data_IF_192344293106
#
_entry.id   IF_192344293106
#
_cell.length_a   1.000
_cell.length_b   1.000
_cell.length_c   1.000
_cell.angle_alpha   90.00
_cell.angle_beta   90.00
_cell.angle_gamma   90.00
#
_symmetry.space_group_name_H-M   'P 1'
#
loop_
_entity.id
_entity.type
_entity.pdbx_description
1 polymer ?
#
# COMPACT_ATOMS: atom_id res chain seq x y z
N UNK A 1 -45.26 -18.34 4.29
CA UNK A 1 -44.57 -19.04 3.03
C UNK A 1 -43.00 -18.93 2.96
N UNK A 2 -42.41 -17.97 3.33
CA UNK A 2 -40.66 -18.74 3.52
C UNK A 2 -40.21 -19.29 4.30
N UNK A 3 -40.16 -19.35 5.79
CA UNK A 3 -40.24 -20.59 6.49
C UNK A 3 -40.09 -21.71 6.35
N UNK A 4 -41.37 -22.04 5.45
CA UNK A 4 -41.70 -23.39 5.01
C UNK A 4 -41.05 -24.04 3.90
N UNK A 5 -40.40 -22.98 2.94
CA UNK A 5 -39.55 -23.30 1.79
C UNK A 5 -38.28 -23.38 2.44
N UNK A 6 -37.68 -22.87 3.37
CA UNK A 6 -36.27 -23.05 3.94
C UNK A 6 -36.41 -24.59 4.66
N UNK A 7 -37.12 -25.03 4.87
CA UNK A 7 -37.44 -25.84 6.00
C UNK A 7 -36.98 -27.15 4.80
N UNK A 8 -37.92 -27.01 3.83
CA UNK A 8 -38.17 -28.16 2.60
C UNK A 8 -37.08 -27.85 1.99
N UNK A 9 -36.40 -27.16 1.96
CA UNK A 9 -34.42 -27.38 0.87
C UNK A 9 -33.17 -27.71 1.89
N UNK A 10 -34.08 -27.58 3.27
CA UNK A 10 -32.42 -28.13 4.25
C UNK A 10 -33.15 -29.61 4.15
N UNK A 11 -33.93 -30.07 4.11
CA UNK A 11 -35.04 -31.37 4.26
C UNK A 11 -34.35 -32.11 2.89
N UNK A 12 -34.18 -31.97 1.88
CA UNK A 12 -33.71 -32.39 0.61
C UNK A 12 -32.48 -32.16 0.73
N UNK A 13 -31.36 -31.04 1.11
CA UNK A 13 -30.08 -31.02 0.86
C UNK A 13 -29.37 -32.12 2.11
N UNK A 14 -30.41 -32.47 3.22
CA UNK A 14 -29.45 -33.74 3.77
C UNK A 14 -30.34 -35.11 3.03
N UNK A 15 -31.13 -35.11 2.41
CA UNK A 15 -31.71 -36.17 2.02
C UNK A 15 -30.59 -36.15 0.31
N UNK A 16 -30.03 -35.23 -0.35
CA UNK A 16 -29.26 -34.99 -1.71
C UNK A 16 -28.11 -35.63 -0.83
N UNK A 17 -27.36 -35.17 0.07
CA UNK A 17 -26.33 -36.37 0.87
C UNK A 17 -26.16 -37.76 1.00
N UNK A 18 -27.18 -38.49 1.39
CA UNK A 18 -28.13 -39.09 1.54
C UNK A 18 -28.00 -40.21 -0.01
N UNK A 19 -28.31 -39.66 -1.05
CA UNK A 19 -28.33 -40.24 -2.14
C UNK A 19 -27.31 -40.63 -2.89
N UNK A 20 -26.00 -39.90 -2.64
CA UNK A 20 -24.51 -39.82 -3.02
C UNK A 20 -23.95 -40.09 -2.40
N UNK A 21 -23.69 -40.43 -1.25
CA UNK A 21 -22.61 -40.28 -0.68
C UNK A 21 -21.71 -41.66 -1.44
N UNK A 22 -20.57 -41.61 -1.62
CA UNK A 22 -19.73 -42.05 -2.01
C UNK A 22 -19.33 -43.64 -2.30
N UNK A 23 -20.03 -44.17 -0.90
CA UNK A 23 -20.18 -45.59 -0.26
C UNK A 23 -21.05 -46.11 -1.02
N UNK A 24 -22.35 -45.66 -1.70
CA UNK A 24 -22.93 -46.75 -2.22
C UNK A 24 -22.34 -46.71 -3.93
N UNK A 25 -21.65 -45.80 -4.35
CA UNK A 25 -21.23 -46.05 -5.77
C UNK A 25 -19.40 -46.60 -6.07
N UNK A 26 -18.67 -47.24 -4.93
CA UNK A 26 -17.62 -47.92 -4.91
C UNK A 26 -18.14 -49.41 -4.60
N UNK A 27 -19.59 -49.60 -4.86
CA UNK A 27 -20.07 -51.15 -4.77
C UNK A 27 -20.32 -51.31 -6.50
N UNK A 28 -20.42 -50.60 -7.17
CA UNK A 28 -20.52 -50.91 -8.33
C UNK A 28 -19.73 -49.96 -9.49
N UNK A 29 -18.54 -50.91 -9.57
CA UNK A 29 -17.44 -50.91 -10.34
C UNK A 29 -16.87 -49.53 -11.15
N UNK A 30 -15.36 -49.09 -10.36
CA UNK A 30 -15.03 -47.70 -10.89
C UNK A 30 -14.19 -47.94 -12.10
N UNK A 31 -14.49 -46.87 -12.71
CA UNK A 31 -13.53 -46.47 -14.11
C UNK A 31 -12.63 -47.28 -14.49
N UNK A 32 -12.33 -47.76 -15.22
CA UNK A 32 -10.34 -47.80 -15.50
C UNK A 32 -9.18 -46.68 -15.25
N UNK A 33 -8.22 -46.68 -14.26
CA UNK A 33 -7.32 -45.63 -14.54
C UNK A 33 -6.23 -45.66 -15.42
N UNK A 34 -6.25 -44.76 -16.54
CA UNK A 34 -5.16 -44.49 -17.67
C UNK A 34 -3.94 -44.63 -17.59
N UNK A 35 -3.70 -44.40 -16.20
CA UNK A 35 -2.31 -44.29 -16.11
C UNK A 35 -1.59 -45.93 -15.47
N UNK A 36 -2.48 -46.64 -15.08
CA UNK A 36 -1.57 -48.11 -14.25
C UNK A 36 -0.64 -49.03 -15.10
N UNK A 37 0.19 -48.01 -16.10
CA UNK A 37 1.09 -48.91 -16.42
C UNK A 37 2.43 -47.99 -16.21
N UNK A 38 3.27 -47.92 -15.20
CA UNK A 38 4.71 -48.28 -14.94
C UNK A 38 4.91 -48.76 -13.74
N UNK A 39 5.23 -50.15 -13.60
CA UNK A 39 5.76 -50.80 -12.34
C UNK A 39 7.22 -51.07 -12.85
N UNK A 40 7.54 -50.61 -11.26
CA UNK A 40 9.53 -50.36 -11.29
C UNK A 40 9.47 -50.84 -10.13
N UNK A 41 9.69 -52.02 -9.55
CA UNK A 41 10.68 -52.60 -8.53
C UNK A 41 11.56 -51.64 -7.01
N UNK A 42 11.29 -51.94 -6.07
CA UNK A 42 11.85 -52.15 -4.93
C UNK A 42 11.93 -50.78 -4.01
N UNK A 43 11.68 -52.23 -3.02
CA UNK A 43 12.27 -51.18 -1.58
C UNK A 43 11.24 -51.28 -0.23
N UNK A 44 11.28 -52.19 0.22
CA UNK A 44 10.53 -52.16 1.72
C UNK A 44 11.26 -51.51 2.60
N UNK A 45 10.58 -51.06 3.59
CA UNK A 45 10.65 -50.16 4.83
C UNK A 45 9.02 -49.90 5.35
N UNK A 46 9.37 -51.11 6.57
CA UNK A 46 8.07 -50.54 8.26
C UNK A 46 8.65 -48.90 8.50
N UNK A 47 7.39 -48.41 8.99
CA UNK A 47 7.51 -47.30 9.95
C UNK A 47 5.44 -46.58 9.46
N UNK A 48 4.85 -46.50 10.46
CA UNK A 48 3.53 -46.54 10.87
C UNK A 48 3.29 -45.27 10.46
N UNK A 49 2.53 -44.99 9.67
CA UNK A 49 2.03 -43.20 9.37
C UNK A 49 0.47 -43.51 9.19
N UNK A 50 -0.17 -42.86 10.27
CA UNK A 50 -1.58 -42.86 10.66
C UNK A 50 -2.45 -42.46 8.95
N UNK A 51 -3.50 -43.89 9.15
CA UNK A 51 -4.62 -43.77 7.92
C UNK A 51 -5.51 -41.88 8.22
N UNK A 52 -4.41 -41.12 8.06
CA UNK A 52 -5.86 -39.73 7.52
C UNK A 52 -6.20 -39.96 6.33
N UNK A 53 -7.21 -40.67 6.25
CA UNK A 53 -8.01 -40.61 5.10
C UNK A 53 -7.75 -39.99 4.05
N UNK A 54 -7.45 -40.74 3.04
CA UNK A 54 -7.13 -40.18 1.75
C UNK A 54 -8.84 -40.39 0.91
N UNK A 55 -9.58 -39.50 1.33
CA UNK A 55 -10.88 -38.62 1.48
C UNK A 55 -10.78 -38.32 -0.46
N UNK A 56 -10.57 -39.31 -1.56
CA UNK A 56 -10.48 -39.06 -3.02
C UNK A 56 -11.78 -37.97 -3.02
N UNK A 57 -10.82 -36.53 -3.58
CA UNK A 57 -12.09 -35.29 -3.36
C UNK A 57 -12.34 -35.50 -5.48
N UNK A 58 -13.45 -36.49 -5.19
CA UNK A 58 -14.72 -36.70 -6.30
C UNK A 58 -14.85 -34.67 -6.55
N UNK A 59 -14.41 -34.65 -7.95
CA UNK A 59 -14.79 -33.89 -7.96
C UNK A 59 -16.05 -33.73 -8.69
N UNK A 60 -17.04 -32.49 -8.31
CA UNK A 60 -17.99 -32.46 -8.70
C UNK A 60 -18.59 -32.46 -10.40
N UNK A 61 -18.97 -33.64 -11.05
CA UNK A 61 -18.92 -33.65 -12.20
C UNK A 61 -18.92 -32.36 -13.11
N UNK A 62 -19.01 -32.07 -14.33
CA UNK A 62 -19.59 -30.84 -15.04
C UNK A 62 -20.97 -30.83 -15.57
N UNK A 63 -21.45 -32.29 -16.25
CA UNK A 63 -22.53 -32.73 -16.69
C UNK A 63 -23.80 -32.51 -15.63
N UNK A 64 -23.71 -32.85 -13.92
CA UNK A 64 -24.36 -32.75 -13.43
C UNK A 64 -24.88 -31.16 -13.23
N UNK A 65 -23.98 -30.10 -12.88
CA UNK A 65 -24.40 -29.04 -12.78
C UNK A 65 -24.90 -28.35 -14.20
N UNK A 66 -24.67 -28.92 -15.42
CA UNK A 66 -25.40 -28.79 -16.59
C UNK A 66 -26.85 -28.68 -16.61
N UNK A 67 -27.43 -30.47 -16.42
CA UNK A 67 -28.46 -31.11 -15.91
C UNK A 67 -29.22 -30.34 -15.45
N UNK A 68 -28.31 -29.69 -14.08
CA UNK A 68 -29.79 -28.55 -13.28
C UNK A 68 -29.96 -27.52 -13.55
N UNK A 69 -28.58 -26.87 -14.58
CA UNK A 69 -29.21 -25.71 -15.47
C UNK A 69 -30.30 -25.93 -16.44
N UNK A 70 -30.33 -27.11 -17.11
CA UNK A 70 -31.57 -27.51 -17.72
C UNK A 70 -32.92 -27.59 -17.12
N UNK A 71 -32.76 -28.36 -15.87
CA UNK A 71 -33.92 -28.66 -15.78
C UNK A 71 -34.25 -27.73 -14.36
N UNK A 72 -33.62 -27.20 -14.00
CA UNK A 72 -34.30 -26.09 -12.87
C UNK A 72 -33.38 -24.90 -12.84
N UNK A 73 -32.69 -24.20 -14.06
CA UNK A 73 -32.02 -23.08 -14.08
C UNK A 73 -32.66 -21.96 -13.79
N UNK A 74 -34.17 -22.09 -13.60
CA UNK A 74 -34.83 -20.59 -13.37
C UNK A 74 -35.15 -20.88 -12.09
N UNK A 75 -35.02 -21.94 -11.02
CA UNK A 75 -35.04 -21.86 -10.02
C UNK A 75 -33.84 -21.72 -9.01
N UNK A 76 -32.79 -21.59 -9.92
CA UNK A 76 -31.09 -21.07 -9.08
C UNK A 76 -30.42 -22.29 -9.30
N UNK A 77 -30.96 -23.99 -9.23
CA UNK A 77 -30.56 -24.92 -8.85
C UNK A 77 -28.89 -25.04 -9.00
N UNK A 78 -28.60 -25.09 -10.03
CA UNK A 78 -26.88 -24.89 -10.26
C UNK A 78 -26.26 -24.02 -9.82
N UNK A 79 -26.73 -23.01 -8.79
CA UNK A 79 -25.70 -22.00 -8.27
C UNK A 79 -25.91 -22.92 -6.56
N UNK A 80 -26.73 -23.48 -6.31
CA UNK A 80 -26.63 -24.07 -5.15
C UNK A 80 -25.57 -25.54 -5.44
N UNK A 81 -25.37 -26.22 -6.34
CA UNK A 81 -24.75 -27.01 -6.47
C UNK A 81 -23.35 -26.70 -6.63
N UNK A 82 -23.20 -25.59 -6.96
CA UNK A 82 -21.41 -24.81 -6.99
C UNK A 82 -21.32 -24.10 -5.90
N UNK A 83 -22.20 -23.99 -4.74
CA UNK A 83 -21.66 -23.70 -3.47
C UNK A 83 -21.99 -22.53 -3.43
N UNK A 84 -23.12 -21.36 -4.25
CA UNK A 84 -23.07 -20.17 -4.21
C UNK A 84 -24.48 -19.88 -3.58
N UNK A 85 -25.00 -20.29 -2.41
CA UNK A 85 -25.88 -19.70 -1.70
C UNK A 85 -26.38 -18.61 -1.64
N UNK A 86 -26.26 -17.50 -1.39
CA UNK A 86 -26.63 -16.00 -1.51
C UNK A 86 -26.92 -15.60 -2.60
N UNK A 87 -25.95 -16.15 -3.84
CA UNK A 87 -26.96 -15.80 -5.28
C UNK A 87 -27.29 -16.70 -6.07
N UNK A 88 -27.42 -17.53 -5.21
CA UNK A 88 -28.65 -19.16 -5.81
C UNK A 88 -30.25 -18.45 -5.04
N UNK A 89 -30.01 -17.91 -3.60
CA UNK A 89 -31.52 -17.04 -3.14
C UNK A 89 -31.93 -16.17 -3.90
N UNK A 90 -31.34 -15.00 -4.22
CA UNK A 90 -31.55 -14.19 -4.91
C UNK A 90 -31.99 -14.96 -6.19
N UNK A 91 -31.67 -15.70 -7.13
CA UNK A 91 -32.10 -16.19 -8.31
C UNK A 91 -33.46 -16.80 -8.04
N UNK A 92 -33.41 -17.53 -7.29
CA UNK A 92 -35.00 -18.49 -6.68
C UNK A 92 -35.90 -17.70 -6.44
N UNK A 93 -35.78 -15.93 -4.95
CA UNK A 93 -36.43 -14.98 -5.48
C UNK A 93 -36.91 -13.90 -6.48
N UNK A 94 -36.18 -13.93 -7.88
CA UNK A 94 -36.26 -12.96 -8.65
C UNK A 94 -37.11 -13.98 -9.92
N UNK A 95 -37.03 -15.46 -9.76
CA UNK A 95 -37.49 -16.29 -10.78
C UNK A 95 -36.42 -16.47 -11.69
N UNK A 96 -35.34 -16.49 -11.49
CA UNK A 96 -34.05 -16.31 -12.50
C UNK A 96 -34.09 -14.94 -13.59
N UNK A 97 -34.68 -13.91 -12.82
CA UNK A 97 -34.37 -12.73 -13.10
C UNK A 97 -35.20 -12.64 -14.58
N UNK A 98 -36.29 -13.11 -14.49
CA UNK A 98 -37.46 -13.17 -16.12
C UNK A 98 -36.70 -13.43 -17.34
N UNK A 99 -36.00 -14.71 -16.92
CA UNK A 99 -35.40 -15.42 -18.81
C UNK A 99 -34.17 -15.05 -18.69
N UNK A 100 -33.45 -13.69 -18.60
CA UNK A 100 -32.61 -12.99 -19.19
C UNK A 100 -31.13 -13.65 -18.13
N UNK A 101 -31.18 -14.06 -16.82
CA UNK A 101 -30.37 -14.31 -16.12
C UNK A 101 -30.08 -16.14 -16.82
N UNK A 102 -31.25 -16.95 -16.86
CA UNK A 102 -31.04 -18.06 -17.76
C UNK A 102 -29.96 -17.79 -18.82
N UNK A 103 -30.35 -17.13 -19.75
CA UNK A 103 -29.33 -17.38 -20.85
C UNK A 103 -27.73 -16.79 -20.15
N UNK A 104 -27.62 -15.35 -20.07
CA UNK A 104 -26.34 -15.31 -19.13
C UNK A 104 -25.81 -16.35 -18.42
N UNK A 105 -26.19 -17.29 -17.99
CA UNK A 105 -25.49 -18.53 -17.37
C UNK A 105 -25.05 -19.67 -18.19
N UNK A 106 -25.53 -19.46 -19.06
CA UNK A 106 -24.64 -20.25 -20.75
C UNK A 106 -23.31 -20.13 -20.75
N UNK A 107 -23.72 -18.63 -20.89
CA UNK A 107 -22.11 -18.10 -21.17
C UNK A 107 -21.10 -18.01 -20.00
N UNK A 108 -21.70 -17.90 -18.59
CA UNK A 108 -20.85 -18.18 -17.71
C UNK A 108 -20.57 -19.93 -16.98
N UNK A 109 -21.62 -20.80 -17.31
CA UNK A 109 -21.23 -21.94 -16.53
C UNK A 109 -20.28 -22.40 -17.14
N UNK A 110 -19.32 -22.26 -18.47
CA UNK A 110 -17.95 -22.72 -18.82
C UNK A 110 -16.95 -22.45 -17.53
N UNK A 111 -17.01 -20.95 -17.51
CA UNK A 111 -16.14 -19.80 -16.53
C UNK A 111 -16.11 -20.53 -14.72
N UNK A 112 -17.87 -21.11 -14.34
CA UNK A 112 -17.88 -21.68 -13.40
C UNK A 112 -17.55 -23.03 -13.11
N UNK A 113 -17.54 -24.37 -14.30
CA UNK A 113 -17.39 -25.53 -14.14
C UNK A 113 -15.68 -25.50 -14.34
N UNK A 114 -14.56 -25.05 -15.04
CA UNK A 114 -13.48 -24.97 -14.70
C UNK A 114 -13.01 -24.15 -13.58
N UNK A 115 -13.97 -23.94 -12.62
CA UNK A 115 -13.04 -23.37 -11.40
C UNK A 115 -13.61 -24.88 -10.17
N UNK A 116 -14.23 -25.33 -10.31
CA UNK A 116 -14.62 -26.83 -9.80
C UNK A 116 -14.02 -27.87 -9.90
N UNK A 117 -13.17 -27.74 -10.89
CA UNK A 117 -12.18 -28.88 -11.44
C UNK A 117 -10.92 -28.29 -10.90
N UNK A 118 -10.38 -27.37 -10.39
CA UNK A 118 -9.27 -27.01 -9.47
C UNK A 118 -9.56 -27.47 -8.12
N UNK A 119 -8.69 -28.43 -7.94
CA UNK A 119 -9.00 -28.89 -6.30
C UNK A 119 -8.61 -27.64 -5.88
N UNK A 120 -9.33 -27.77 -4.65
CA UNK A 120 -9.34 -26.84 -3.54
C UNK A 120 -8.73 -26.78 -2.72
N UNK A 121 -7.35 -27.23 -3.19
CA UNK A 121 -6.45 -27.51 -2.31
C UNK A 121 -5.05 -26.17 -2.11
N UNK A 122 -5.94 -25.14 -2.20
CA UNK A 122 -5.58 -23.41 -1.86
C UNK A 122 -6.34 -23.30 -0.69
N UNK A 123 -6.76 -24.22 0.55
CA UNK A 123 -6.99 -23.89 1.70
C UNK A 123 -5.44 -23.21 1.76
N UNK A 124 -5.51 -21.92 1.84
CA UNK A 124 -4.38 -21.71 2.34
C UNK A 124 -4.19 -21.99 4.07
N UNK A 125 -2.98 -22.75 3.88
CA UNK A 125 -2.64 -23.86 4.89
C UNK A 125 -2.19 -22.69 6.18
N UNK A 126 -3.10 -22.76 7.64
CA UNK A 126 -2.37 -22.25 8.62
C UNK A 126 -1.16 -22.12 8.91
N UNK A 127 0.41 -21.50 8.85
CA UNK A 127 1.43 -21.60 8.82
C UNK A 127 1.63 -22.10 10.17
N UNK A 128 2.69 -23.35 10.53
CA UNK A 128 2.83 -24.16 11.76
C UNK A 128 3.12 -23.10 12.67
N UNK A 129 3.58 -22.08 12.88
CA UNK A 129 4.03 -21.10 13.34
C UNK A 129 2.62 -20.14 14.38
N UNK A 130 1.97 -20.03 13.35
CA UNK A 130 -0.01 -19.34 13.28
C UNK A 130 -0.64 -19.68 14.20
N UNK A 131 -0.68 -20.76 14.85
CA UNK A 131 -1.01 -21.91 15.35
C UNK A 131 -0.64 -21.60 16.73
N UNK A 132 0.62 -21.44 17.15
CA UNK A 132 1.02 -21.20 18.46
C UNK A 132 0.87 -19.87 18.89
N UNK A 133 0.60 -18.86 17.82
CA UNK A 133 0.68 -17.43 17.58
C UNK A 133 -0.59 -16.96 18.98
N UNK A 134 -1.59 -17.68 18.90
CA UNK A 134 -3.15 -17.52 19.52
C UNK A 134 -2.72 -16.76 20.16
N UNK A 135 -1.90 -16.04 21.32
CA UNK A 135 -1.82 -15.60 22.03
C UNK A 135 -1.28 -14.22 22.34
N UNK A 136 -1.17 -13.54 20.70
CA UNK A 136 -0.99 -12.07 20.79
C UNK A 136 -1.02 -11.57 22.54
N UNK A 137 -0.73 -11.35 23.61
CA UNK A 137 -0.48 -10.62 24.31
C UNK A 137 -1.59 -8.97 24.23
N UNK A 138 -2.19 -8.27 25.21
CA UNK A 138 -3.07 -7.24 25.15
C UNK A 138 -1.84 -6.11 25.08
N UNK A 139 -0.46 -5.83 25.10
CA UNK A 139 0.36 -4.98 25.07
C UNK A 139 0.28 -5.34 23.70
N UNK A 140 1.03 -6.39 23.16
CA UNK A 140 1.27 -6.48 21.65
C UNK A 140 0.22 -6.04 20.52
N UNK A 141 -1.20 -6.19 20.87
CA UNK A 141 -2.29 -5.97 20.29
C UNK A 141 -1.99 -3.90 20.46
N UNK A 142 -1.68 -3.44 21.40
CA UNK A 142 -1.94 -2.04 21.62
C UNK A 142 -0.84 -1.60 21.01
N UNK A 143 0.41 -1.84 20.93
CA UNK A 143 1.93 -1.27 20.72
C UNK A 143 1.30 -1.18 19.22
N UNK A 144 0.85 -1.95 18.23
CA UNK A 144 0.56 -2.58 17.11
C UNK A 144 -0.54 -1.46 16.25
N UNK A 145 -1.08 -1.51 17.14
CA UNK A 145 -2.66 -1.02 17.17
C UNK A 145 -2.31 0.82 17.24
N UNK A 146 -1.28 1.76 17.91
CA UNK A 146 -1.06 2.59 18.39
C UNK A 146 -0.09 3.24 17.29
N UNK A 147 0.96 2.51 17.20
CA UNK A 147 1.86 2.41 15.94
C UNK A 147 1.00 2.53 14.59
N UNK A 148 0.21 1.47 14.12
CA UNK A 148 -0.37 2.01 12.77
C UNK A 148 -1.41 2.83 12.64
N UNK A 149 -1.78 3.80 13.66
CA UNK A 149 -2.73 5.01 13.56
C UNK A 149 -1.73 5.87 13.41
N UNK A 150 -0.24 6.04 14.51
CA UNK A 150 0.18 7.22 14.38
C UNK A 150 1.36 7.25 13.40
N UNK A 151 2.00 6.33 13.64
CA UNK A 151 3.13 6.60 12.58
C UNK A 151 3.39 6.96 11.02
N UNK A 152 1.72 6.16 10.22
CA UNK A 152 1.12 6.70 8.97
C UNK A 152 1.00 8.23 8.75
N UNK A 153 0.04 8.07 9.93
CA UNK A 153 -0.23 9.74 10.12
C UNK A 153 0.77 10.67 10.14
N UNK A 154 1.87 10.69 10.83
CA UNK A 154 3.04 11.67 11.18
C UNK A 154 3.69 11.45 9.52
N UNK A 155 3.88 10.20 9.25
CA UNK A 155 4.59 9.85 7.83
C UNK A 155 4.47 10.65 7.23
N UNK A 156 3.00 11.16 6.79
CA UNK A 156 1.51 11.39 5.49
C UNK A 156 1.87 12.93 5.75
N UNK A 157 1.64 13.17 6.65
CA UNK A 157 2.42 14.88 7.29
C UNK A 157 3.69 15.44 6.96
N UNK A 158 4.66 14.63 6.92
CA UNK A 158 6.20 14.51 7.09
C UNK A 158 6.06 14.60 5.25
N UNK A 159 5.66 13.59 4.35
CA UNK A 159 5.78 13.67 2.94
C UNK A 159 5.29 14.79 2.39
N UNK A 160 4.03 15.42 2.76
CA UNK A 160 2.78 16.51 2.54
C UNK A 160 4.07 17.84 2.88
N UNK A 161 4.63 17.90 3.77
CA UNK A 161 5.18 19.10 3.84
C UNK A 161 6.77 19.09 3.35
N UNK A 162 7.15 17.57 3.15
CA UNK A 162 8.60 17.83 2.45
C UNK A 162 8.09 17.88 0.78
N UNK A 163 7.26 17.46 0.24
CA UNK A 163 6.67 17.90 -0.90
C UNK A 163 7.24 16.23 -1.69
N UNK A 164 7.39 14.79 -0.91
CA UNK A 164 7.74 13.72 -1.46
C UNK A 164 6.42 12.55 -1.35
N UNK A 165 5.65 13.37 -2.57
CA UNK A 165 3.90 12.51 -2.70
C UNK A 165 4.58 11.33 -3.40
N UNK A 166 5.81 10.77 -4.32
CA UNK A 166 6.42 9.70 -4.56
C UNK A 166 6.72 9.07 -3.46
N UNK A 167 6.96 9.04 -2.23
CA UNK A 167 7.49 7.97 -1.21
C UNK A 167 5.34 7.71 -0.46
N UNK A 168 4.76 8.69 -0.53
CA UNK A 168 3.27 8.24 -0.52
C UNK A 168 2.86 7.17 -1.48
N UNK A 169 3.26 7.32 -2.66
CA UNK A 169 2.58 6.63 -3.64
C UNK A 169 3.40 5.05 -3.86
N UNK A 170 5.00 4.74 -3.25
CA UNK A 170 5.83 4.01 -3.13
C UNK A 170 4.87 3.09 -1.96
N UNK A 171 4.62 4.06 -0.78
CA UNK A 171 4.25 3.45 0.54
C UNK A 171 2.82 2.70 0.21
N UNK A 172 1.91 3.04 -0.08
CA UNK A 172 0.54 3.25 -0.67
C UNK A 172 0.58 1.48 -1.53
N UNK A 173 1.44 1.75 -3.01
CA UNK A 173 1.25 0.82 -3.46
C UNK A 173 2.01 -0.65 -2.61
N UNK A 174 2.82 -0.81 -1.76
CA UNK A 174 3.08 -1.66 -0.93
C UNK A 174 2.10 -2.11 0.14
N UNK A 175 1.45 -1.27 1.30
CA UNK A 175 0.98 -1.30 1.91
C UNK A 175 -0.42 -1.91 1.71
N UNK A 176 -0.95 -1.05 0.41
CA UNK A 176 -2.62 -1.60 0.10
C UNK A 176 -2.68 -2.94 -0.15
N UNK A 177 -1.89 -3.39 -1.13
CA UNK A 177 -1.60 -4.93 -1.08
C UNK A 177 -1.80 -5.51 0.16
N UNK A 178 -0.90 -5.40 1.09
CA UNK A 178 -0.82 -6.05 2.34
C UNK A 178 -1.67 -6.13 3.03
N UNK A 179 -2.50 -4.94 3.02
CA UNK A 179 -3.80 -4.89 3.79
C UNK A 179 -5.05 -5.03 3.45
N UNK A 180 -5.22 -5.54 2.13
CA UNK A 180 -5.90 -5.91 1.22
C UNK A 180 -5.94 -7.55 1.02
N UNK A 181 -4.97 -8.03 0.89
CA UNK A 181 -4.11 -9.24 0.98
C UNK A 181 -5.04 -9.95 1.72
N UNK A 182 -5.80 -10.11 2.55
CA UNK A 182 -7.11 -10.99 3.51
C UNK A 182 -7.72 -11.61 1.93
N UNK A 183 -7.44 -12.19 1.01
CA UNK A 183 -8.15 -12.59 -0.23
C UNK A 183 -6.87 -13.06 -1.28
N UNK A 184 -5.70 -13.15 -0.95
CA UNK A 184 -4.79 -12.54 -1.62
C UNK A 184 -4.61 -13.46 -3.08
N UNK A 185 -4.98 -14.60 -2.79
CA UNK A 185 -5.38 -15.56 -4.11
C UNK A 185 -6.04 -15.28 -5.11
N UNK A 186 -6.84 -14.62 -4.91
CA UNK A 186 -8.36 -14.00 -5.81
C UNK A 186 -8.37 -12.55 -5.91
N UNK A 187 -7.53 -11.75 -5.37
CA UNK A 187 -7.35 -10.05 -5.58
C UNK A 187 -6.30 -9.93 -6.74
N UNK A 188 -5.08 -11.30 -6.25
CA UNK A 188 -3.98 -11.03 -7.44
C UNK A 188 -4.23 -11.80 -8.64
N UNK A 189 -5.07 -12.27 -8.63
CA UNK A 189 -5.46 -12.98 -10.40
C UNK A 189 -6.45 -12.05 -11.24
N UNK A 190 -6.96 -10.93 -10.21
CA UNK A 190 -7.93 -10.15 -10.51
C UNK A 190 -6.86 -8.55 -11.52
N UNK A 191 -5.84 -8.54 -10.46
CA UNK A 191 -5.06 -7.93 -11.13
C UNK A 191 -3.71 -8.23 -12.16
N UNK A 192 -4.37 -9.55 -12.83
CA UNK A 192 -3.31 -10.22 -13.90
C UNK A 192 -2.77 -9.01 -14.73
N UNK A 193 -3.60 -8.35 -15.10
CA UNK A 193 -3.59 -7.14 -16.26
C UNK A 193 -2.82 -6.29 -15.98
N UNK A 194 -3.07 -5.93 -15.00
CA UNK A 194 -2.28 -4.60 -13.97
C UNK A 194 -0.59 -4.95 -13.37
N UNK A 195 -0.66 -6.16 -13.44
CA UNK A 195 0.60 -6.59 -13.00
C UNK A 195 1.17 -6.64 -14.05
N UNK A 196 1.09 -6.76 -15.60
CA UNK A 196 1.64 -6.28 -16.99
C UNK A 196 2.52 -5.03 -16.76
N UNK A 197 1.94 -4.13 -15.73
CA UNK A 197 2.52 -3.01 -15.57
C UNK A 197 4.26 -2.91 -14.93
N UNK A 198 5.06 -2.63 -15.25
CA UNK A 198 6.46 -3.02 -14.85
C UNK A 198 6.73 -2.44 -13.04
N UNK A 199 6.33 -1.03 -13.07
CA UNK A 199 6.20 -0.20 -11.19
C UNK A 199 5.44 -1.63 -10.58
N UNK A 200 4.31 -1.65 -11.12
CA UNK A 200 3.05 -2.34 -10.21
C UNK A 200 3.53 -3.75 -10.40
N UNK A 201 3.70 -4.40 -11.31
CA UNK A 201 4.13 -6.07 -11.04
C UNK A 201 5.67 -6.14 -10.45
N UNK A 202 6.71 -5.48 -10.36
CA UNK A 202 7.65 -5.29 -9.34
C UNK A 202 7.19 -5.33 -7.90
N UNK A 203 6.31 -4.38 -7.95
CA UNK A 203 5.62 -3.93 -6.00
C UNK A 203 4.83 -5.30 -5.51
N UNK A 204 3.84 -5.94 -6.47
CA UNK A 204 3.30 -7.38 -6.49
C UNK A 204 4.00 -8.00 -5.94
N UNK A 205 5.08 -8.48 -6.74
CA UNK A 205 6.58 -9.74 -7.30
C UNK A 205 7.27 -9.50 -5.71
N UNK A 206 7.58 -8.46 -5.02
CA UNK A 206 8.25 -7.84 -3.75
C UNK A 206 7.14 -8.48 -2.76
N UNK A 207 6.13 -8.47 -2.62
CA UNK A 207 4.54 -8.75 -2.07
C UNK A 207 4.82 -10.06 -1.66
N UNK A 208 4.88 -10.99 -2.82
CA UNK A 208 4.87 -12.25 -3.23
C UNK A 208 5.77 -12.74 -2.09
N UNK A 209 7.08 -12.04 -2.34
CA UNK A 209 8.15 -13.28 -2.00
C UNK A 209 8.47 -12.46 -0.10
N UNK A 210 7.54 -11.04 0.11
CA UNK A 210 7.77 -11.25 1.89
C UNK A 210 6.19 -12.31 2.32
N UNK A 211 5.47 -12.38 1.60
CA UNK A 211 4.35 -13.60 1.66
C UNK A 211 4.86 -14.71 1.75
N UNK A 212 5.66 -15.46 1.34
CA UNK A 212 6.15 -16.55 1.20
C UNK A 212 7.40 -16.96 2.39
N UNK A 213 8.12 -15.77 2.61
CA UNK A 213 9.29 -15.74 3.45
C UNK A 213 8.48 -15.88 4.95
N UNK A 214 7.64 -14.51 5.32
CA UNK A 214 6.66 -15.15 6.56
C UNK A 214 5.50 -16.21 6.73
N UNK A 215 5.62 -17.19 5.38
CA UNK A 215 4.85 -18.24 6.02
C UNK A 215 5.48 -18.98 6.19
N UNK A 216 6.92 -18.94 5.53
CA UNK A 216 7.88 -20.23 6.44
C UNK A 216 8.82 -19.63 8.08
N UNK A 217 8.42 -18.40 8.04
CA UNK A 217 9.38 -17.86 9.57
C UNK A 217 8.74 -17.00 9.59
N UNK A 218 8.45 -17.10 11.00
CA UNK A 218 7.38 -16.43 11.90
C UNK A 218 8.00 -15.13 12.28
N UNK A 219 7.21 -13.56 12.09
CA UNK A 219 7.80 -12.59 12.21
C UNK A 219 8.71 -12.35 13.73
N UNK A 220 9.60 -11.88 13.94
CA UNK A 220 9.92 -11.50 15.06
C UNK A 220 9.14 -10.69 15.96
N UNK A 221 9.67 -10.04 17.12
CA UNK A 221 8.72 -9.00 18.18
C UNK A 221 8.66 -7.92 17.41
N UNK A 222 7.17 -7.30 18.05
CA UNK A 222 7.07 -5.77 17.02
C UNK A 222 7.87 -5.09 17.15
N UNK A 223 9.08 -4.65 18.51
CA UNK A 223 10.19 -4.01 18.91
C UNK A 223 11.10 -4.28 18.23
N UNK A 224 11.40 -5.40 17.45
CA UNK A 224 12.72 -5.47 16.61
C UNK A 224 12.23 -5.22 14.83
N UNK A 225 11.11 -5.06 14.52
CA UNK A 225 10.99 -4.23 13.13
C UNK A 225 10.53 -2.82 13.41
N UNK A 226 10.32 -2.22 14.67
CA UNK A 226 10.53 -0.84 14.93
C UNK A 226 11.94 -0.36 14.43
N UNK A 227 12.93 -0.88 15.43
CA UNK A 227 14.01 -0.71 15.27
C UNK A 227 15.19 -0.99 13.87
N UNK A 228 14.54 -1.44 13.57
CA UNK A 228 15.11 -2.39 12.11
C UNK A 228 16.16 -2.45 10.79
N UNK A 229 15.54 -0.61 10.99
CA UNK A 229 17.54 -0.35 10.22
C UNK A 229 18.46 -0.20 11.17
N UNK A 230 18.14 -0.50 12.12
CA UNK A 230 19.38 -0.76 13.10
C UNK A 230 19.54 -2.25 13.58
N UNK A 231 18.53 -2.86 13.89
CA UNK A 231 18.39 -4.40 14.47
C UNK A 231 18.87 -5.34 13.41
N UNK A 232 18.56 -4.76 12.23
CA UNK A 232 18.59 -5.73 10.94
C UNK A 232 20.38 -5.98 10.73
N UNK A 233 21.14 -5.13 10.16
CA UNK A 233 22.53 -5.03 9.94
C UNK A 233 22.89 -6.07 10.90
N UNK A 234 23.01 -5.45 12.63
CA UNK A 234 23.38 -6.32 13.58
C UNK A 234 22.82 -7.71 13.66
N UNK A 235 21.83 -8.15 13.39
CA UNK A 235 20.94 -9.61 13.46
C UNK A 235 21.37 -10.60 11.91
N UNK A 236 22.03 -9.75 10.85
CA UNK A 236 22.25 -9.92 9.59
C UNK A 236 23.78 -10.88 10.05
N UNK A 237 24.49 -10.42 10.80
CA UNK A 237 25.64 -10.57 10.78
C UNK A 237 25.72 -11.92 11.39
N UNK A 238 25.10 -12.65 12.37
CA UNK A 238 24.72 -13.61 13.18
C UNK A 238 23.73 -14.95 12.28
N UNK A 239 22.56 -14.79 12.28
CA UNK A 239 21.64 -15.30 11.85
C UNK A 239 22.20 -15.18 10.06
N UNK A 240 21.97 -16.74 9.57
CA UNK A 240 21.47 -16.78 8.02
C UNK A 240 19.72 -15.77 7.75
N UNK A 241 18.69 -16.42 8.68
CA UNK A 241 17.44 -15.90 8.64
C UNK A 241 17.47 -14.52 8.33
N UNK A 242 18.00 -13.63 9.35
CA UNK A 242 18.21 -11.93 9.08
C UNK A 242 18.58 -11.56 7.56
N UNK A 243 19.39 -12.69 7.41
CA UNK A 243 20.57 -12.03 6.01
C UNK A 243 19.33 -12.40 4.97
N UNK A 244 18.37 -12.97 4.75
CA UNK A 244 17.43 -13.73 3.79
C UNK A 244 16.50 -12.04 3.80
N UNK A 245 16.23 -12.37 5.33
CA UNK A 245 15.08 -11.31 5.26
C UNK A 245 15.60 -9.96 4.93
N UNK A 246 16.40 -8.88 5.00
CA UNK A 246 17.69 -7.97 4.72
C UNK A 246 17.79 -7.99 2.98
N UNK A 247 17.82 -9.30 2.10
CA UNK A 247 18.28 -9.43 0.93
C UNK A 247 16.55 -9.07 0.25
N UNK A 248 15.79 -9.74 0.52
CA UNK A 248 14.15 -8.90 0.15
C UNK A 248 13.71 -7.70 -0.04
N UNK A 249 14.20 -6.83 0.70
CA UNK A 249 14.53 -5.34 0.83
C UNK A 249 15.56 -4.69 -0.24
N UNK A 250 16.37 -5.48 -0.51
CA UNK A 250 16.84 -4.75 -1.94
C UNK A 250 16.76 -4.09 -2.38
N UNK A 251 15.33 -5.00 -3.46
CA UNK A 251 15.22 -4.26 -4.38
C UNK A 251 14.45 -3.18 -4.75
N UNK A 252 13.70 -2.96 -3.29
CA UNK A 252 12.54 -2.23 -2.45
C UNK A 252 13.46 -0.96 -2.72
N UNK A 253 14.46 -1.19 -1.70
CA UNK A 253 15.47 0.19 -1.18
C UNK A 253 15.95 0.79 -2.68
N UNK A 254 16.76 -0.25 -3.61
CA UNK A 254 16.99 0.44 -4.54
C UNK A 254 16.14 1.22 -5.76
N UNK A 255 14.74 1.06 -5.62
CA UNK A 255 13.61 1.35 -6.17
C UNK A 255 13.52 3.11 -5.82
N UNK A 256 13.76 2.87 -3.94
CA UNK A 256 13.64 3.91 -3.20
C UNK A 256 14.67 4.96 -3.77
N UNK A 257 15.95 4.58 -4.11
CA UNK A 257 17.18 5.25 -4.16
C UNK A 257 16.78 6.27 -6.00
N UNK A 258 16.50 5.03 -6.27
CA UNK A 258 16.14 5.64 -7.96
C UNK A 258 15.37 6.79 -7.99
N UNK A 259 14.17 6.55 -7.55
CA UNK A 259 12.88 7.44 -7.02
C UNK A 259 13.43 9.03 -6.51
N UNK A 260 14.11 8.72 -5.40
CA UNK A 260 14.90 10.12 -5.48
C UNK A 260 15.66 10.70 -6.03
N UNK A 261 16.82 10.07 -6.56
CA UNK A 261 18.10 10.17 -7.75
C UNK A 261 17.15 10.52 -8.81
N UNK A 262 16.29 10.17 -9.56
CA UNK A 262 15.64 10.51 -10.95
C UNK A 262 15.09 11.79 -10.46
N UNK A 263 14.20 12.28 -9.15
CA UNK A 263 13.76 13.76 -8.78
C UNK A 263 14.91 15.02 -8.46
N UNK A 264 15.99 14.87 -8.09
CA UNK A 264 17.15 15.10 -8.03
C UNK A 264 17.72 15.37 -9.66
N UNK A 265 17.30 14.36 -10.29
CA UNK A 265 18.17 14.29 -11.70
C UNK A 265 17.92 15.85 -12.76
N UNK A 266 16.11 15.76 -12.69
CA UNK A 266 15.17 16.38 -12.88
C UNK A 266 15.07 17.79 -12.58
N UNK A 267 15.19 17.61 -11.58
CA UNK A 267 14.90 19.45 -10.92
C UNK A 267 16.40 20.06 -10.79
N UNK A 268 17.33 19.40 -11.46
CA UNK A 268 18.53 19.74 -10.81
C UNK A 268 18.89 20.96 -11.69
N UNK A 269 18.24 21.54 -12.67
CA UNK A 269 18.94 22.70 -13.51
C UNK A 269 17.93 23.53 -13.41
N UNK A 270 16.68 23.39 -12.97
CA UNK A 270 15.72 24.48 -12.49
C UNK A 270 15.91 24.76 -10.65
N UNK A 271 16.67 24.02 -9.93
CA UNK A 271 16.55 24.04 -8.45
C UNK A 271 18.10 24.52 -7.79
N UNK A 272 19.22 23.80 -8.38
CA UNK A 272 20.62 24.63 -8.15
C UNK A 272 21.27 25.43 -8.98
N UNK A 273 21.64 25.36 -10.26
CA UNK A 273 22.89 26.93 -10.76
C UNK A 273 21.59 28.15 -10.53
N UNK A 274 22.48 29.25 -10.57
CA UNK A 274 23.97 29.15 -10.32
C UNK A 274 24.67 28.67 -8.99
N UNK A 275 23.62 29.37 -8.10
CA UNK A 275 24.50 29.43 -7.00
C UNK A 275 24.96 27.72 -6.12
N UNK A 276 24.17 26.44 -6.30
CA UNK A 276 24.59 25.66 -6.00
C UNK A 276 24.99 24.45 -6.95
N UNK A 277 26.19 24.06 -6.93
CA UNK A 277 26.55 23.27 -7.71
C UNK A 277 26.27 21.33 -7.77
N UNK A 278 26.83 20.87 -8.76
CA UNK A 278 26.19 19.20 -8.56
C UNK A 278 26.67 18.37 -7.28
N UNK A 279 28.02 18.81 -6.66
CA UNK A 279 28.10 18.41 -5.13
C UNK A 279 27.06 18.80 -4.17
N UNK A 280 27.15 19.79 -4.31
CA UNK A 280 25.31 20.26 -3.20
C UNK A 280 24.16 19.49 -3.59
N UNK A 281 23.68 19.30 -4.87
CA UNK A 281 22.63 18.49 -5.44
C UNK A 281 22.86 17.00 -4.59
N UNK A 282 23.88 16.39 -4.80
CA UNK A 282 24.48 15.21 -4.65
C UNK A 282 23.96 15.04 -2.82
N UNK A 283 24.26 15.93 -2.30
CA UNK A 283 24.27 16.04 -0.67
C UNK A 283 23.35 15.86 -0.47
N UNK A 284 22.21 16.52 -1.15
CA UNK A 284 21.31 16.94 -0.94
C UNK A 284 20.22 15.46 -1.13
N UNK A 285 20.32 15.14 -2.47
CA UNK A 285 19.50 13.60 -3.14
C UNK A 285 20.16 12.55 -2.23
N UNK A 286 21.54 12.58 -1.05
CA UNK A 286 21.95 11.22 -0.68
C UNK A 286 21.39 11.44 1.06
N UNK A 287 21.27 12.82 1.60
CA UNK A 287 20.22 12.75 2.48
C UNK A 287 18.96 12.45 2.32
N UNK A 288 18.20 12.89 1.51
CA UNK A 288 16.73 12.79 1.23
C UNK A 288 17.08 11.29 1.21
N UNK A 289 17.80 10.13 0.20
CA UNK A 289 18.04 9.26 -0.17
C UNK A 289 17.83 8.33 1.70
N UNK A 290 19.27 8.74 2.45
CA UNK A 290 18.38 8.02 3.57
C UNK A 290 17.55 8.12 4.58
N UNK A 291 16.95 9.51 4.32
CA UNK A 291 15.64 9.83 5.30
C UNK A 291 14.71 9.09 4.46
N UNK A 292 14.71 8.99 3.09
CA UNK A 292 13.40 8.11 3.02
C UNK A 292 13.76 6.64 2.83
N UNK A 293 14.63 6.43 3.01
CA UNK A 293 14.99 4.42 3.20
C UNK A 293 14.12 4.57 4.50
N UNK A 294 14.94 5.15 5.61
CA UNK A 294 15.18 5.10 7.00
C UNK A 294 13.11 5.44 7.05
N UNK A 295 12.66 6.50 6.72
CA UNK A 295 11.05 6.55 7.34
C UNK A 295 10.88 5.29 6.88
N UNK A 296 10.71 5.02 5.44
CA UNK A 296 9.79 4.28 4.53
C UNK A 296 10.00 2.59 5.42
N UNK A 297 11.26 2.46 6.06
CA UNK A 297 11.86 1.01 6.00
C UNK A 297 10.90 0.92 7.63
N UNK A 298 11.07 2.17 8.46
CA UNK A 298 10.23 2.44 10.16
C UNK A 298 9.19 1.71 9.64
N UNK A 299 8.31 2.42 8.76
CA UNK A 299 7.07 2.66 8.46
C UNK A 299 6.65 1.44 7.94
N UNK A 300 7.15 0.34 6.90
CA UNK A 300 6.67 -0.62 6.54
C UNK A 300 6.38 -1.66 6.89
N UNK A 301 7.88 -2.11 7.38
CA UNK A 301 7.59 -3.16 8.53
C UNK A 301 6.85 -3.83 9.36
N UNK A 302 6.63 -2.45 10.68
CA UNK A 302 5.81 -2.65 11.72
C UNK A 302 4.69 -3.26 10.91
N UNK A 303 4.01 -2.56 9.41
CA UNK A 303 3.03 -2.45 9.30
C UNK A 303 2.60 -3.41 8.47
N UNK A 304 3.94 -4.21 7.91
CA UNK A 304 3.84 -5.67 6.78
C UNK A 304 3.66 -6.88 7.55
N UNK A 305 4.35 -6.85 8.53
CA UNK A 305 4.46 -8.18 9.71
C UNK A 305 3.70 -7.69 10.75
N UNK A 306 2.53 -6.96 10.69
CA UNK A 306 0.81 -6.60 11.57
C UNK A 306 0.22 -7.48 10.67
N UNK A 307 0.11 -7.05 9.72
CA UNK A 307 -0.93 -7.35 8.40
C UNK A 307 -1.01 -9.23 8.03
N UNK A 308 0.64 -9.58 8.15
CA UNK A 308 1.13 -11.23 7.74
C UNK A 308 0.54 -11.64 9.17
N UNK A 309 0.82 -11.26 10.13
CA UNK A 309 0.49 -11.84 11.49
C UNK A 309 -0.91 -11.88 12.06
N UNK A 310 -1.65 -10.69 11.50
CA UNK A 310 -3.11 -10.78 11.26
C UNK A 310 -4.05 -11.39 10.06
N UNK A 311 -3.36 -11.89 9.09
CA UNK A 311 -3.57 -12.87 8.40
C UNK A 311 -3.48 -14.01 8.45
N UNK A 312 -2.22 -14.37 8.67
CA UNK A 312 -1.94 -15.94 9.12
C UNK A 312 -2.73 -16.19 9.80
N UNK A 313 -2.74 -15.90 11.41
CA UNK A 313 -4.01 -16.15 12.30
C UNK A 313 -5.11 -16.31 12.20
N UNK A 314 -5.73 -15.69 11.05
CA UNK A 314 -7.22 -16.03 10.48
C UNK A 314 -7.83 -14.66 11.23
N UNK A 315 -7.69 -13.81 11.85
CA UNK A 315 -7.83 -12.23 12.60
C UNK A 315 -8.39 -11.16 11.63
N UNK A 316 -8.99 -11.43 10.07
CA UNK A 316 -9.13 -11.16 9.06
C UNK A 316 -9.99 -9.19 9.24
N UNK A 317 -10.63 -9.71 10.02
CA UNK A 317 -11.77 -8.94 10.79
C UNK A 317 -11.03 -7.29 11.52
N UNK A 318 -9.76 -7.93 12.22
CA UNK A 318 -8.91 -7.24 13.13
C UNK A 318 -7.87 -6.14 12.00
N UNK A 319 -7.51 -6.86 10.94
CA UNK A 319 -6.87 -6.43 9.53
C UNK A 319 -8.05 -5.62 8.86
N UNK A 320 -8.48 -5.76 8.91
CA UNK A 320 -9.28 -4.67 7.73
C UNK A 320 -9.84 -3.94 8.84
N UNK A 321 -10.22 -3.63 9.92
CA UNK A 321 -10.26 -2.61 10.72
C UNK A 321 -9.53 -1.98 11.24
N UNK A 322 -8.05 -2.24 11.27
CA UNK A 322 -6.87 -1.59 11.38
C UNK A 322 -6.80 -1.03 10.23
N UNK A 323 -6.34 -1.30 8.89
CA UNK A 323 -6.62 -1.06 7.42
C UNK A 323 -7.80 -0.10 7.59
N UNK A 324 -8.98 0.14 7.93
CA UNK A 324 -9.79 0.82 7.81
C UNK A 324 -9.40 2.58 8.17
N UNK A 325 -9.41 2.04 9.79
CA UNK A 325 -8.84 3.58 10.83
C UNK A 325 -7.59 3.92 9.99
N UNK A 326 -7.08 3.41 9.93
CA UNK A 326 -5.54 3.90 9.20
C UNK A 326 -6.16 5.07 7.99
N UNK A 327 -6.76 4.49 7.04
CA UNK A 327 -6.83 5.34 5.90
C UNK A 327 -7.78 6.53 6.24
N UNK A 328 -9.11 5.89 7.36
CA UNK A 328 -9.85 7.15 7.82
C UNK A 328 -8.72 8.34 8.44
N UNK A 329 -7.94 7.81 9.14
CA UNK A 329 -6.82 9.37 9.84
C UNK A 329 -6.21 9.55 8.47
N UNK A 330 -5.02 8.71 7.96
CA UNK A 330 -4.34 9.36 6.69
C UNK A 330 -4.49 10.17 5.67
N UNK A 331 -5.86 9.82 5.57
CA UNK A 331 -6.40 10.63 4.22
C UNK A 331 -6.93 12.01 4.35
N UNK A 332 -7.45 12.23 5.39
CA UNK A 332 -7.92 13.47 5.53
C UNK A 332 -7.23 14.22 6.26
N UNK A 333 -6.02 13.85 6.84
CA UNK A 333 -5.01 14.41 7.65
C UNK A 333 -3.71 14.88 6.82
N UNK A 334 -3.83 13.95 5.37
CA UNK A 334 -2.64 14.15 4.60
C UNK A 334 -3.38 15.58 3.18
N UNK A 335 -4.78 15.40 3.26
CA UNK A 335 -5.66 16.32 2.45
C UNK A 335 -5.59 17.64 3.27
N UNK A 336 -5.66 17.40 4.95
CA UNK A 336 -6.00 18.94 5.85
C UNK A 336 -4.36 19.73 5.77
N UNK A 337 -3.46 19.01 5.82
CA UNK A 337 -2.16 19.48 5.78
C UNK A 337 -1.84 19.71 4.26
N UNK A 338 -2.08 19.24 2.87
CA UNK A 338 -1.89 19.77 1.79
C UNK A 338 -2.97 21.00 1.50
N UNK A 339 -3.74 21.12 2.33
CA UNK A 339 -4.67 22.22 1.82
C UNK A 339 -4.16 23.60 2.83
N UNK A 340 -3.67 23.07 3.79
CA UNK A 340 -2.80 24.01 4.68
C UNK A 340 -2.12 24.23 4.30
N UNK A 341 -0.79 23.98 3.52
CA UNK A 341 0.24 24.14 3.04
C UNK A 341 -0.21 25.20 1.70
N UNK A 342 -0.61 24.48 0.85
CA UNK A 342 -1.22 25.37 0.07
C UNK A 342 -1.85 27.77 -0.14
N UNK A 343 -2.71 27.33 1.33
CA UNK A 343 -3.09 28.44 1.30
C UNK A 343 -2.84 29.08 2.56
N UNK A 344 -1.65 28.78 3.12
CA UNK A 344 -0.21 29.35 3.84
C UNK A 344 0.16 30.31 3.70
N UNK A 345 0.87 30.38 1.84
CA UNK A 345 1.05 31.43 0.97
C UNK A 345 2.70 31.31 1.54
N UNK A 346 3.03 30.74 2.18
CA UNK A 346 4.56 30.50 2.64
C UNK A 346 5.23 29.69 1.72
N UNK A 347 6.64 29.83 1.98
CA UNK A 347 8.03 28.86 1.13
C UNK A 347 7.59 27.15 1.99
N UNK A 348 7.77 26.31 1.33
CA UNK A 348 7.81 25.04 1.72
C UNK A 348 8.56 24.43 2.35
N UNK A 349 9.15 23.51 3.29
CA UNK A 349 10.14 23.00 4.01
C UNK A 349 11.49 22.97 4.19
N UNK A 350 11.39 22.28 2.47
CA UNK A 350 12.44 22.08 1.67
C UNK A 350 13.12 23.90 1.03
N UNK A 351 12.21 24.49 0.27
CA UNK A 351 12.27 25.46 -0.04
C UNK A 351 13.15 26.70 0.97
N UNK A 352 12.77 26.71 1.94
CA UNK A 352 13.07 27.52 3.23
C UNK A 352 15.18 26.71 3.50
N UNK A 353 14.70 25.28 3.60
CA UNK A 353 15.97 24.36 3.75
C UNK A 353 17.24 24.64 2.81
N UNK A 354 16.46 25.12 1.55
CA UNK A 354 17.22 25.13 -0.06
C UNK A 354 17.86 26.56 -0.11
N UNK A 355 16.95 27.62 0.47
CA UNK A 355 17.20 28.66 0.71
C UNK A 355 18.08 29.41 1.95
N UNK A 356 18.13 28.50 3.22
CA UNK A 356 19.39 28.98 3.78
C UNK A 356 20.43 28.23 3.43
N UNK A 357 20.84 27.32 2.56
CA UNK A 357 22.10 26.77 1.98
C UNK A 357 22.64 27.69 0.84
N UNK A 358 21.45 28.30 0.06
CA UNK A 358 21.97 29.75 -0.65
C UNK A 358 22.62 30.28 -0.07
N UNK A 359 22.20 30.86 0.99
CA UNK A 359 22.16 31.71 1.93
C UNK A 359 23.63 31.59 2.45
N UNK A 360 23.96 30.52 2.92
CA UNK A 360 25.64 30.33 2.62
C UNK A 360 26.48 30.34 1.92
N UNK A 361 26.24 30.50 0.49
CA UNK A 361 26.80 30.83 -0.71
C UNK A 361 27.18 32.62 -0.52
N UNK A 362 28.59 32.89 -0.58
CA UNK A 362 29.04 34.80 -0.76
C UNK A 362 28.38 35.23 -1.90
N UNK A 363 28.37 34.51 -3.24
CA UNK A 363 28.15 34.81 -4.43
C UNK A 363 26.37 35.39 -4.59
N UNK A 364 26.01 33.97 -3.87
CA UNK A 364 24.07 34.72 -3.82
C UNK A 364 24.29 35.74 -2.97
N UNK A 365 24.63 35.90 -1.54
CA UNK A 365 24.50 36.71 -0.82
C UNK A 365 24.65 38.31 -1.45
N UNK A 366 25.55 38.32 -1.88
CA UNK A 366 26.12 39.64 -3.21
C UNK A 366 24.74 39.88 -4.01
N UNK A 367 24.87 39.24 -4.54
CA UNK A 367 23.94 39.51 -6.43
C UNK A 367 22.14 39.76 -5.28
N UNK A 368 21.52 38.74 -4.04
CA UNK A 368 20.93 39.45 -3.29
C UNK A 368 20.61 40.85 -3.01
N UNK A 369 21.99 41.25 -2.40
CA UNK A 369 21.85 42.53 -1.76
C UNK A 369 22.06 43.41 -2.61
N UNK A 370 22.43 43.32 -3.79
CA UNK A 370 22.62 44.33 -5.12
C UNK A 370 20.84 44.54 -5.69
N UNK A 371 20.06 43.37 -5.79
CA UNK A 371 18.98 43.15 -6.41
C UNK A 371 17.91 44.36 -5.13
N UNK A 372 17.92 43.91 -3.72
CA UNK A 372 17.67 44.47 -3.12
C UNK A 372 17.45 45.82 -3.05
N UNK A 373 18.99 46.62 -2.43
CA UNK A 373 19.42 47.66 -2.77
C UNK A 373 18.99 48.25 -4.15
N UNK A 374 19.11 47.77 -5.28
CA UNK A 374 17.90 48.60 -6.54
C UNK A 374 16.76 48.73 -6.53
N UNK A 375 16.36 47.91 -5.95
CA UNK A 375 14.86 47.38 -5.71
C UNK A 375 14.59 48.89 -4.88
N UNK A 376 15.28 48.65 -3.64
CA UNK A 376 14.80 49.62 -2.48
C UNK A 376 15.28 51.28 -3.15
N UNK A 377 16.05 51.48 -3.79
CA UNK A 377 16.31 52.73 -4.53
C UNK A 377 15.36 53.32 -5.49
N UNK A 378 14.80 52.23 -6.55
CA UNK A 378 14.00 52.33 -7.43
C UNK A 378 12.29 52.65 -6.77
N UNK A 379 12.31 52.34 -5.60
CA UNK A 379 10.76 52.24 -4.63
C UNK A 379 10.71 53.46 -3.58
N UNK A 380 11.63 54.55 -3.50
CA UNK A 380 12.07 54.96 -2.49
C UNK A 380 10.79 55.66 -2.20
N UNK A 381 10.23 56.27 -3.21
CA UNK A 381 9.30 57.36 -3.39
C UNK A 381 8.12 56.76 -2.70
N UNK A 382 7.45 55.23 -3.14
CA UNK A 382 6.82 54.28 -2.75
C UNK A 382 6.87 54.02 -1.31
N UNK A 383 7.81 53.68 -0.97
CA UNK A 383 8.72 53.02 0.50
C UNK A 383 8.08 54.39 1.52
N UNK A 384 8.42 55.84 1.42
CA UNK A 384 8.40 56.87 1.85
C UNK A 384 6.73 56.95 2.29
N UNK A 385 5.77 57.35 1.23
CA UNK A 385 4.35 57.86 1.38
C UNK A 385 3.84 56.46 1.91
N UNK A 386 4.39 55.50 1.92
CA UNK A 386 3.91 54.22 2.97
C UNK A 386 4.48 54.83 4.76
N UNK A 387 5.34 54.84 4.58
CA UNK A 387 5.94 55.39 5.89
C UNK A 387 5.18 56.69 6.76
N UNK A 388 5.01 57.64 5.71
CA UNK A 388 4.14 58.57 6.09
C UNK A 388 2.91 58.23 6.38
N UNK A 389 2.09 57.05 6.49
CA UNK A 389 0.85 56.37 7.17
C UNK A 389 1.32 56.16 8.37
N UNK A 390 2.37 55.95 8.88
CA UNK A 390 2.46 55.60 10.64
C UNK A 390 2.88 56.75 11.23
N UNK A 391 2.21 56.90 12.47
CA UNK A 391 2.07 58.05 12.85
C UNK A 391 3.71 59.34 13.18
N UNK A 392 4.41 58.97 13.03
CA UNK A 392 5.85 59.91 12.90
C UNK A 392 6.72 59.39 11.47
N UNK A 393 6.90 60.42 10.66
CA UNK A 393 7.28 60.46 9.45
C UNK A 393 9.19 60.37 10.43
N UNK A 394 10.20 59.34 9.70
CA UNK A 394 11.28 59.28 10.18
C UNK A 394 11.58 60.25 8.59
N UNK A 395 12.10 61.11 8.57
CA UNK A 395 12.85 62.09 7.66
C UNK A 395 14.42 61.32 7.77
N UNK A 396 14.26 60.38 6.21
CA UNK A 396 15.80 60.13 6.19
C UNK A 396 16.73 60.96 5.68
N UNK A 397 17.68 61.02 6.64
CA UNK A 397 19.21 61.75 6.38
C UNK A 397 19.94 60.74 6.36
N UNK A 398 20.51 59.69 5.23
CA UNK A 398 21.20 59.09 5.36
C UNK A 398 21.14 57.73 5.93
N UNK A 399 20.24 57.29 6.84
CA UNK A 399 20.00 55.80 7.41
C UNK A 399 19.32 55.40 6.63
N UNK A 400 19.22 53.97 6.90
CA UNK A 400 18.82 53.12 6.18
C UNK A 400 16.96 52.61 6.14
N UNK A 401 16.54 52.40 5.54
CA UNK A 401 15.09 52.38 5.19
C UNK A 401 14.98 50.98 5.77
N UNK A 402 13.55 51.22 7.09
CA UNK A 402 13.11 50.18 7.82
C UNK A 402 12.71 49.07 7.17
N UNK A 403 13.22 47.91 6.79
CA UNK A 403 12.65 46.68 5.95
C UNK A 403 11.51 46.12 6.14
N UNK A 404 11.24 46.38 7.61
CA UNK A 404 9.96 46.25 7.94
C UNK A 404 8.40 47.47 7.18
N UNK A 405 8.46 48.09 6.92
CA UNK A 405 7.38 48.89 6.35
C UNK A 405 7.42 48.39 4.80
N UNK A 406 8.36 47.67 4.23
CA UNK A 406 8.53 47.35 2.51
C UNK A 406 7.62 46.25 2.83
N UNK A 407 7.59 45.28 3.76
CA UNK A 407 6.65 43.84 3.88
C UNK A 407 5.36 43.84 4.07
N UNK A 408 4.89 44.95 4.70
CA UNK A 408 3.57 45.42 5.31
C UNK A 408 2.84 45.79 4.16
N UNK A 409 3.58 46.06 3.34
CA UNK A 409 2.79 46.95 1.33
C UNK A 409 2.50 45.38 0.45
N UNK A 410 1.33 44.72 0.45
CA UNK A 410 1.25 43.58 -0.33
C UNK A 410 1.35 43.90 -1.67
N UNK A 411 1.52 45.04 -2.56
CA UNK A 411 2.00 45.27 -3.87
C UNK A 411 3.53 45.25 -3.77
N UNK A 412 4.23 45.88 -2.96
CA UNK A 412 5.46 45.85 -2.76
C UNK A 412 6.56 44.60 -2.51
N UNK A 413 5.80 43.88 -1.61
CA UNK A 413 6.04 42.51 -1.20
C UNK A 413 6.12 41.78 -2.64
N UNK A 414 5.00 41.58 -3.25
CA UNK A 414 4.89 41.25 -4.61
C UNK A 414 6.20 41.43 -5.66
N UNK A 415 5.98 42.86 -5.57
CA UNK A 415 7.09 43.18 -6.59
C UNK A 415 8.35 42.35 -6.62
N UNK A 416 9.12 42.56 -5.46
CA UNK A 416 9.80 42.15 -4.59
C UNK A 416 10.37 40.55 -4.76
N UNK A 417 8.90 39.38 -4.12
CA UNK A 417 9.01 38.71 -4.56
C UNK A 417 9.52 37.92 -6.03
N UNK A 418 9.22 38.60 -7.42
CA UNK A 418 9.12 38.79 -8.57
C UNK A 418 10.43 39.23 -8.50
N UNK A 419 11.21 39.87 -8.27
CA UNK A 419 12.56 40.32 -8.65
C UNK A 419 13.86 39.09 -8.07
N UNK A 420 13.16 38.47 -6.51
CA UNK A 420 13.90 37.79 -5.88
C UNK A 420 13.98 36.29 -6.73
N UNK A 421 12.74 36.31 -7.49
CA UNK A 421 12.18 34.44 -8.16
C UNK A 421 13.10 34.46 -9.63
N UNK A 422 13.69 35.71 -9.79
CA UNK A 422 15.33 35.78 -10.46
C UNK A 422 16.38 35.00 -10.06
N UNK A 423 16.41 35.24 -9.18
CA UNK A 423 17.87 34.61 -7.88
C UNK A 423 17.46 33.23 -7.42
N UNK A 424 16.11 32.87 -6.85
CA UNK A 424 16.28 31.86 -6.43
C UNK A 424 14.83 31.45 -7.26
N UNK A 425 14.66 30.40 -6.56
CA UNK A 425 13.44 29.25 -7.50
C UNK A 425 11.71 30.19 -6.45
N UNK A 426 10.70 30.13 -7.28
CA UNK A 426 9.70 30.88 -6.80
C UNK A 426 9.05 30.12 -5.45
N UNK A 427 9.49 29.30 -5.46
CA UNK A 427 9.39 28.98 -3.58
C UNK A 427 10.18 29.17 -2.84
N UNK A 428 10.64 29.49 -2.91
CA UNK A 428 11.89 30.08 -2.47
C UNK A 428 11.56 31.53 -2.38
N UNK A 429 10.89 32.34 -3.16
CA UNK A 429 10.68 33.62 -3.38
C UNK A 429 9.60 33.70 -2.05
N UNK A 430 8.82 32.77 -2.32
CA UNK A 430 7.67 32.85 -0.80
C UNK A 430 8.31 32.95 0.60
N UNK A 431 9.61 32.62 1.19
CA UNK A 431 10.04 32.42 2.10
C UNK A 431 10.35 33.68 2.18
N UNK A 432 10.39 34.96 1.79
CA UNK A 432 10.59 36.11 1.76
C UNK A 432 9.90 37.29 2.08
N UNK A 433 8.34 36.68 2.23
CA UNK A 433 7.22 37.27 3.22
C UNK A 433 7.35 37.23 4.51
#
# INVERSE_FOLDING_TARGET
VGYGWYVAVRAADWQWQTWFAPERLAERGGWPDPLARFDGDGGESRGGRSEASMTEFVGKPYWVAFAWWLLLGWAGAHRFYTGRTVSGLLYAASFGGFGAGWAADLLLLPTLAGRSLRPSCEVESMPAWAERAGRLGVLDFVLRLAFCLVAPLVFVIACVMYNHFELLAVLALVVIPCGLLGNAGRSLERLEVVASWPVIGSALGFVRKLHAFYFEHAPRSFLYYLAYPVTCPLAAIRSPVARREFGLYRNFVAALVSVVAIKYAVEYSATFPPFLGVADAFGFAFMHAVLAIFGTLVLLLPITTTAFTYHFTGRRWRLRTLAALVLLVTIPAGAATYWMDRHSGGATAMARMTLEFRMENEAFRRELRAASEMFLRHHVDEVNQSLLAVPSPVVYLGEPVPTEAVAEHPELTEKYRRLVSGLATRDEADAFR
#
